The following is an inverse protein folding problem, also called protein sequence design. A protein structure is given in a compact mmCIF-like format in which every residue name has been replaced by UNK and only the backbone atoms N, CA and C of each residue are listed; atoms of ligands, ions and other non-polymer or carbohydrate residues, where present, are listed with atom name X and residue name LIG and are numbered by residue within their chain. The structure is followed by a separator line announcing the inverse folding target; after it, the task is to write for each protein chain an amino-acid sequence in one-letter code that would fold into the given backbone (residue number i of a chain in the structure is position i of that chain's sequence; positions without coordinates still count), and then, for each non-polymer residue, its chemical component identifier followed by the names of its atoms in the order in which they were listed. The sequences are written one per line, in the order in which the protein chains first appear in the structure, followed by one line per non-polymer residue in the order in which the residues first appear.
data_IF_212374095984
#
_entry.id   IF_212374095984
#
_cell.length_a   1.000
_cell.length_b   1.000
_cell.length_c   1.000
_cell.angle_alpha   90.00
_cell.angle_beta   90.00
_cell.angle_gamma   90.00
#
_symmetry.space_group_name_H-M   'P 1'
#
loop_
_entity.id
_entity.type
_entity.pdbx_description
1 polymer ?
#
# COMPACT_ATOMS: atom_id res chain seq x y z
N UNK A 1 28.23 -18.97 11.09
CA UNK A 1 28.31 -17.89 11.93
C UNK A 1 27.08 -16.67 11.63
N UNK A 2 26.09 -16.61 11.58
CA UNK A 2 25.39 -15.80 10.70
C UNK A 2 25.72 -13.93 11.61
N UNK A 3 25.61 -13.47 10.48
CA UNK A 3 25.87 -11.89 10.69
C UNK A 3 24.70 -10.97 11.24
N UNK A 4 24.61 -10.73 12.19
CA UNK A 4 23.80 -9.98 12.61
C UNK A 4 23.60 -8.88 11.91
N UNK A 5 22.03 -9.14 11.04
CA UNK A 5 21.72 -8.24 9.98
C UNK A 5 21.24 -6.80 11.06
N UNK A 6 21.51 -5.50 10.78
CA UNK A 6 21.05 -4.27 11.48
C UNK A 6 19.66 -4.58 11.75
N UNK A 7 19.38 -4.23 13.05
CA UNK A 7 18.04 -4.00 12.98
C UNK A 7 17.07 -3.27 12.33
N UNK A 8 17.93 -1.96 11.65
CA UNK A 8 17.22 -1.12 10.51
C UNK A 8 16.79 -1.69 9.46
N UNK A 9 17.19 -2.91 9.13
CA UNK A 9 17.08 -3.52 7.87
C UNK A 9 15.87 -4.65 7.76
N UNK A 10 15.60 -4.81 8.86
CA UNK A 10 14.47 -5.95 9.51
C UNK A 10 13.21 -5.43 9.93
N UNK A 11 12.97 -4.15 9.93
CA UNK A 11 11.93 -3.56 10.38
C UNK A 11 11.60 -2.43 9.53
N UNK A 12 10.11 -2.75 9.48
CA UNK A 12 9.03 -1.91 9.10
C UNK A 12 8.92 -0.49 8.77
N UNK A 13 9.27 0.15 7.69
CA UNK A 13 9.65 1.28 7.79
C UNK A 13 8.12 1.89 7.01
N UNK A 14 7.16 2.77 7.90
CA UNK A 14 5.80 2.90 7.52
C UNK A 14 5.90 4.33 6.75
N UNK A 15 6.82 5.10 6.79
CA UNK A 15 6.82 6.80 6.21
C UNK A 15 7.14 6.26 4.71
N UNK A 16 8.35 5.28 4.36
CA UNK A 16 9.12 4.92 3.33
C UNK A 16 7.81 4.58 2.64
N UNK A 17 7.00 3.17 3.37
CA UNK A 17 5.75 2.53 2.14
C UNK A 17 4.67 3.61 1.82
N UNK A 18 4.89 4.58 2.84
CA UNK A 18 3.45 6.13 2.61
C UNK A 18 3.72 6.72 1.05
N UNK A 19 5.28 7.17 0.99
CA UNK A 19 6.04 7.67 -0.08
C UNK A 19 5.28 6.63 -1.14
N UNK A 20 5.80 5.48 -1.30
CA UNK A 20 5.62 4.63 -2.51
C UNK A 20 4.47 4.28 -3.03
N UNK A 21 3.28 4.36 -1.75
CA UNK A 21 1.69 4.12 -2.48
C UNK A 21 1.17 5.38 -2.92
N UNK A 22 1.43 6.70 -2.58
CA UNK A 22 0.95 8.00 -2.60
C UNK A 22 1.91 7.84 -4.29
N UNK A 23 2.96 7.69 -4.41
CA UNK A 23 3.50 8.32 -6.13
C UNK A 23 2.87 6.50 -7.27
N UNK A 24 2.54 5.90 -6.34
CA UNK A 24 2.08 5.00 -7.27
C UNK A 24 0.76 5.14 -7.96
N UNK A 25 -0.36 5.44 -6.81
CA UNK A 25 -1.76 5.86 -7.16
C UNK A 25 -1.36 7.48 -8.35
N UNK A 26 -0.90 8.22 -7.54
CA UNK A 26 -0.59 9.42 -8.34
C UNK A 26 0.00 9.07 -9.97
N UNK A 27 0.91 8.30 -10.29
CA UNK A 27 1.25 7.59 -11.24
C UNK A 27 -0.09 7.14 -12.19
N UNK A 28 -0.77 6.24 -11.64
CA UNK A 28 -1.95 5.27 -11.90
C UNK A 28 -3.15 5.84 -12.48
N UNK A 29 -3.14 7.18 -11.77
CA UNK A 29 -4.81 7.71 -11.84
C UNK A 29 -4.48 9.28 -12.18
N UNK A 30 -3.09 9.98 -11.50
CA UNK A 30 -3.12 10.97 -11.97
C UNK A 30 -4.84 12.42 -12.09
N UNK A 31 -4.93 12.95 -13.22
CA UNK A 31 -5.87 13.79 -12.89
C UNK A 31 -7.14 13.04 -13.16
N UNK A 32 -7.41 11.94 -13.35
CA UNK A 32 -8.42 11.22 -14.07
C UNK A 32 -9.34 11.48 -12.84
N UNK A 33 -10.67 12.00 -13.86
CA UNK A 33 -11.96 11.64 -13.31
C UNK A 33 -12.61 9.72 -13.18
N UNK A 34 -13.30 9.69 -12.23
CA UNK A 34 -14.20 8.32 -12.15
C UNK A 34 -14.47 7.70 -12.83
N UNK A 35 -13.84 6.53 -13.21
CA UNK A 35 -14.36 5.67 -14.32
C UNK A 35 -14.87 4.15 -14.23
N UNK A 36 -16.31 3.67 -14.13
CA UNK A 36 -16.31 2.39 -13.44
C UNK A 36 -14.96 1.06 -14.15
N UNK A 37 -15.32 1.50 -15.56
CA UNK A 37 -14.89 0.45 -16.17
C UNK A 37 -13.07 0.27 -16.31
N UNK A 38 -12.15 1.60 -15.36
CA UNK A 38 -11.24 1.39 -15.58
C UNK A 38 -10.84 1.03 -14.15
N UNK A 39 -11.45 1.49 -13.44
CA UNK A 39 -11.58 0.87 -11.47
C UNK A 39 -10.61 -0.48 -11.52
N UNK A 40 -10.83 -2.04 -12.46
CA UNK A 40 -9.97 -2.97 -12.07
C UNK A 40 -8.89 -2.35 -12.51
N UNK A 41 -8.66 -2.23 -13.94
CA UNK A 41 -6.85 -1.73 -14.38
C UNK A 41 -6.07 -0.67 -13.24
N UNK A 42 -7.12 0.33 -12.79
CA UNK A 42 -6.09 1.21 -11.80
C UNK A 42 -5.85 0.45 -10.28
N UNK A 43 -6.97 -0.49 -10.01
CA UNK A 43 -6.97 -1.18 -8.88
C UNK A 43 -5.10 -2.45 -8.65
N UNK A 44 -5.81 -2.84 -10.09
CA UNK A 44 -4.16 -4.20 -10.12
C UNK A 44 -2.86 -3.38 -10.82
N UNK A 45 -2.96 -2.12 -11.57
CA UNK A 45 -1.72 -1.48 -11.65
C UNK A 45 -1.08 -0.73 -10.34
N UNK A 46 -2.20 0.04 -9.51
CA UNK A 46 -1.55 0.48 -8.41
C UNK A 46 -1.12 -0.55 -7.33
N UNK A 47 -1.02 -1.94 -7.53
CA UNK A 47 -0.56 -3.25 -6.23
C UNK A 47 0.34 -3.21 -6.85
N UNK A 48 0.50 -3.66 -8.27
CA UNK A 48 1.51 -3.98 -9.04
C UNK A 48 2.81 -2.94 -9.24
N UNK A 49 2.42 -1.66 -8.91
CA UNK A 49 3.56 -0.61 -8.61
C UNK A 49 4.26 -0.48 -7.43
N UNK A 50 2.92 -0.78 -6.62
CA UNK A 50 3.42 -1.01 -4.80
C UNK A 50 4.57 -2.04 -4.83
N UNK A 51 4.11 -3.09 -5.47
CA UNK A 51 4.46 -4.52 -5.20
C UNK A 51 6.47 -4.07 -5.87
N UNK A 52 6.25 -3.74 -7.19
CA UNK A 52 7.25 -3.28 -7.34
C UNK A 52 7.90 -2.73 -6.74
N UNK A 53 7.78 -1.57 -6.64
CA UNK A 53 8.57 -0.41 -5.50
C UNK A 53 9.24 -1.46 -4.46
N UNK A 54 8.27 -1.89 -3.74
CA UNK A 54 8.38 -2.83 -2.19
C UNK A 54 9.49 -3.71 -2.45
N UNK A 55 9.29 -4.37 -3.77
CA UNK A 55 10.48 -5.64 -3.72
C UNK A 55 11.72 -5.23 -4.16
N UNK A 56 12.06 -3.96 -4.70
CA UNK A 56 13.04 -2.91 -5.06
C UNK A 56 14.32 -2.35 -4.19
N UNK A 57 13.14 -2.25 -2.91
CA UNK A 57 14.17 -1.71 -1.54
C UNK A 57 14.54 -2.83 -1.08
N UNK A 58 14.95 -4.45 -1.85
CA UNK A 58 16.03 -5.21 -1.20
C UNK A 58 15.54 -5.37 0.26
N UNK A 59 14.52 -5.24 1.00
CA UNK A 59 14.48 -5.95 2.69
C UNK A 59 14.03 -6.98 2.84
N UNK A 60 14.04 -7.80 3.60
CA UNK A 60 13.29 -9.14 3.42
C UNK A 60 12.07 -9.27 4.38
N UNK A 61 11.45 -8.77 3.20
CA UNK A 61 9.90 -8.80 3.92
C UNK A 61 8.89 -9.73 2.89
N UNK A 62 8.16 -10.06 3.14
CA UNK A 62 6.58 -10.69 2.34
C UNK A 62 6.00 -9.50 2.80
N UNK A 63 5.30 -8.78 1.31
CA UNK A 63 4.70 -8.39 1.12
C UNK A 63 3.00 -8.14 0.37
N UNK A 64 1.96 -7.45 1.13
CA UNK A 64 0.81 -8.07 1.06
C UNK A 64 0.45 -6.48 0.82
N UNK A 65 -0.41 -6.21 -0.60
CA UNK A 65 -0.82 -5.11 -0.97
C UNK A 65 -2.44 -4.82 -0.99
N UNK A 66 -3.44 -4.20 -0.53
CA UNK A 66 -4.90 -4.14 -0.94
C UNK A 66 -5.07 -2.84 -1.14
N UNK A 67 -6.09 -2.73 -1.76
CA UNK A 67 -6.59 -1.56 -2.68
C UNK A 67 -7.88 -0.97 -2.72
N UNK A 68 -8.58 -0.89 -2.46
CA UNK A 68 -9.92 -0.34 -2.69
C UNK A 68 -10.54 1.45 -2.82
N UNK A 69 -11.72 1.14 -4.63
CA UNK A 69 -11.34 2.51 -4.74
C UNK A 69 -12.81 2.30 -4.59
N UNK A 70 -13.33 3.71 -4.37
CA UNK A 70 -14.66 4.38 -4.06
C UNK A 70 -15.16 5.56 -4.56
N UNK A 71 -16.02 5.21 -5.57
CA UNK A 71 -16.70 6.75 -5.87
C UNK A 71 -17.46 7.51 -4.53
N UNK A 72 -16.87 9.01 -5.00
CA UNK A 72 -17.40 9.83 -4.50
C UNK A 72 -19.17 10.39 -4.77
N UNK A 73 -19.75 9.24 -4.17
CA UNK A 73 -21.52 9.68 -4.23
C UNK A 73 -22.25 9.99 -2.72
N UNK A 74 -21.38 9.97 -1.79
CA UNK A 74 -22.01 10.52 -0.17
C UNK A 74 -21.79 8.83 0.35
N UNK A 75 -21.68 7.78 0.19
CA UNK A 75 -21.78 6.67 0.44
C UNK A 75 -20.45 6.69 1.34
N UNK A 76 -21.02 6.04 2.74
CA UNK A 76 -20.01 5.55 3.47
C UNK A 76 -18.94 4.37 3.34
N UNK A 77 -17.47 4.10 3.77
CA UNK A 77 -16.85 3.02 3.87
C UNK A 77 -16.27 2.64 5.16
N UNK A 78 -16.14 1.71 5.88
CA UNK A 78 -15.53 1.35 6.73
C UNK A 78 -14.86 0.24 6.19
N UNK A 79 -12.98 0.62 7.05
CA UNK A 79 -12.32 -0.45 6.32
C UNK A 79 -11.58 -1.00 7.70
N UNK A 80 -11.67 -2.39 7.95
CA UNK A 80 -10.49 -2.51 9.34
C UNK A 80 -9.51 -3.96 9.06
N UNK A 81 -8.87 -4.27 9.61
CA UNK A 81 -7.56 -5.33 9.47
C UNK A 81 -7.91 -5.56 10.77
N UNK A 82 -7.59 -7.14 10.77
CA UNK A 82 -7.19 -8.02 12.34
C UNK A 82 -6.11 -8.69 12.11
N UNK A 83 -4.85 -8.48 12.80
CA UNK A 83 -3.64 -8.99 12.53
C UNK A 83 -2.64 -9.49 13.85
N UNK A 84 -1.97 -11.03 13.30
CA UNK A 84 -1.63 -11.29 14.52
C UNK A 84 0.19 -11.77 13.99
N UNK A 85 1.12 -10.64 14.27
CA UNK A 85 2.15 -10.77 14.19
C UNK A 85 2.97 -10.22 15.31
N UNK A 86 4.61 -10.07 14.80
CA UNK A 86 5.38 -9.49 15.61
C UNK A 86 5.67 -8.17 15.37
N UNK A 87 5.27 -7.41 16.76
CA UNK A 87 4.95 -5.63 16.82
C UNK A 87 6.38 -5.35 16.58
N UNK A 88 7.56 -6.10 16.70
CA UNK A 88 8.97 -5.27 16.25
C UNK A 88 9.42 -5.43 15.07
N UNK A 89 9.10 -6.46 14.05
CA UNK A 89 9.79 -6.42 12.82
C UNK A 89 8.55 -6.08 11.93
N UNK A 90 7.01 -6.96 11.98
CA UNK A 90 6.08 -6.19 11.37
C UNK A 90 5.14 -5.08 11.59
N UNK A 91 4.60 -5.15 10.19
CA UNK A 91 3.66 -3.58 10.18
C UNK A 91 2.65 -3.72 8.76
N UNK A 92 2.00 -2.79 9.02
CA UNK A 92 1.20 -2.17 8.26
C UNK A 92 1.17 -0.72 8.16
N UNK A 93 0.63 -0.47 6.65
CA UNK A 93 0.76 0.92 6.30
C UNK A 93 -0.83 1.10 5.64
N UNK A 94 -1.87 1.85 6.09
CA UNK A 94 -3.18 2.73 5.75
C UNK A 94 -2.82 3.84 4.95
N UNK A 95 -2.81 3.84 3.61
CA UNK A 95 -2.88 5.06 3.21
C UNK A 95 -4.49 5.65 2.32
N UNK A 96 -5.02 7.06 2.38
CA UNK A 96 -6.16 7.62 2.42
C UNK A 96 -6.02 8.24 1.25
N UNK A 97 -6.00 8.15 0.29
CA UNK A 97 -5.90 9.44 -1.28
C UNK A 97 -7.07 9.64 -1.89
N UNK A 98 -7.21 10.82 -2.19
CA UNK A 98 -8.66 11.20 -2.26
C UNK A 98 -8.51 12.49 -3.65
N UNK A 99 -9.19 12.14 -4.90
CA UNK A 99 -9.23 13.51 -5.82
C UNK A 99 -10.98 13.53 -5.84
N UNK A 100 -11.75 14.71 -6.77
CA UNK A 100 -12.57 15.18 -6.88
C UNK A 100 -13.58 14.25 -6.77
N UNK A 101 -13.19 12.83 -7.47
CA UNK A 101 -14.80 12.17 -7.78
C UNK A 101 -14.20 11.12 -7.05
N UNK A 102 -13.18 10.25 -6.21
CA UNK A 102 -13.31 9.39 -6.20
C UNK A 102 -11.91 8.93 -4.57
N UNK A 103 -12.11 8.34 -3.87
CA UNK A 103 -11.42 7.77 -2.84
C UNK A 103 -10.43 6.76 -3.51
N UNK A 104 -9.40 6.34 -2.71
CA UNK A 104 -8.24 5.43 -2.79
C UNK A 104 -7.89 4.92 -1.28
N UNK A 105 -8.03 3.64 -1.21
CA UNK A 105 -7.78 3.30 0.45
C UNK A 105 -6.85 1.71 0.09
N UNK A 106 -5.36 2.28 0.18
CA UNK A 106 -4.56 1.02 -0.16
C UNK A 106 -4.21 0.72 1.16
N UNK A 107 -3.86 -0.53 1.90
CA UNK A 107 -3.21 -0.86 2.91
C UNK A 107 -2.51 -2.18 2.50
N UNK A 108 -0.54 -2.05 3.19
CA UNK A 108 0.39 -2.82 2.59
C UNK A 108 0.67 -3.14 4.22
N UNK A 109 0.60 -4.66 3.92
CA UNK A 109 1.53 -5.21 5.36
C UNK A 109 2.90 -6.05 5.04
N UNK A 110 3.67 -5.37 5.43
CA UNK A 110 4.86 -6.23 5.61
C UNK A 110 5.68 -6.83 6.56
N UNK A 111 5.73 -8.31 6.16
CA UNK A 111 5.86 -9.26 7.09
C UNK A 111 7.16 -9.97 7.28
N UNK A 112 8.33 -9.66 8.09
CA UNK A 112 9.63 -10.12 8.05
C UNK A 112 9.79 -11.63 8.06
N UNK A 113 10.92 -12.05 7.04
CA UNK A 113 11.07 -13.54 6.63
C UNK A 113 13.04 -13.55 7.59
#
# INVERSE_FOLDING_TARGET
MDDFQTGEETTFVSDEVKNIVKESIESTVGSSTYSHNKVQQWTSLVIEQCLNHLTKLGKPFKYVVTCVIMQKSGAGLHTASSCYWDSSTDGSCTVKWENKSMYFIVTVFGLAI
#
